data_IF_953892310305
#
_entry.id   IF_953892310305
#
_cell.length_a   1.000
_cell.length_b   1.000
_cell.length_c   1.000
_cell.angle_alpha   90.00
_cell.angle_beta   90.00
_cell.angle_gamma   90.00
#
_symmetry.space_group_name_H-M   'P 1'
#
loop_
_entity.id
_entity.type
_entity.pdbx_description
1 polymer ?
#
# COMPACT_ATOMS: atom_id res chain seq x y z
N UNK A 1 4.72 8.67 0.33
CA UNK A 1 4.04 8.73 1.56
C UNK A 1 3.65 9.77 2.01
N UNK A 2 2.83 9.69 2.69
CA UNK A 2 2.03 10.77 3.61
C UNK A 2 1.61 10.24 5.15
N UNK A 3 2.12 11.08 6.20
CA UNK A 3 1.70 10.56 7.83
C UNK A 3 3.04 10.84 8.62
N UNK A 4 2.96 10.75 9.49
CA UNK A 4 3.92 10.72 10.86
C UNK A 4 5.27 10.03 10.35
N UNK A 5 6.26 10.40 10.91
CA UNK A 5 7.68 9.45 10.97
C UNK A 5 7.07 7.74 11.22
N UNK A 6 6.70 7.49 12.53
CA UNK A 6 6.20 5.90 12.43
C UNK A 6 5.34 5.70 11.42
N UNK A 7 4.50 6.01 10.76
CA UNK A 7 3.89 5.25 9.61
C UNK A 7 4.27 5.28 8.19
N UNK A 8 5.60 6.33 8.19
CA UNK A 8 5.95 6.50 6.88
C UNK A 8 7.76 5.27 7.12
N UNK A 9 7.92 5.05 8.30
CA UNK A 9 8.83 4.15 8.74
C UNK A 9 8.45 2.56 8.57
N UNK A 10 7.78 2.70 9.21
CA UNK A 10 6.61 0.80 9.10
C UNK A 10 6.17 0.53 7.46
N UNK A 11 5.80 1.86 6.85
CA UNK A 11 5.32 1.54 5.46
C UNK A 11 6.71 1.25 4.70
N UNK A 12 7.80 1.62 4.63
CA UNK A 12 9.33 1.52 4.45
C UNK A 12 9.80 0.18 4.45
N UNK A 13 9.51 0.06 6.06
CA UNK A 13 9.78 -1.23 6.74
C UNK A 13 9.39 -2.82 5.75
N UNK A 14 7.99 -2.55 5.39
CA UNK A 14 6.98 -3.32 5.17
C UNK A 14 6.77 -3.30 2.91
N UNK A 15 8.42 -2.72 2.82
CA UNK A 15 8.42 -2.42 1.02
C UNK A 15 7.62 -1.75 0.52
N UNK A 16 6.82 -0.53 0.89
CA UNK A 16 6.36 0.54 0.48
C UNK A 16 7.41 1.05 0.14
N UNK A 17 8.14 1.35 -0.95
CA UNK A 17 9.09 2.72 -1.35
C UNK A 17 8.49 2.69 -2.70
N UNK A 18 8.81 4.36 -2.95
CA UNK A 18 8.79 4.88 -4.05
C UNK A 18 9.14 3.97 -5.43
N UNK A 19 8.17 3.74 -6.39
CA UNK A 19 8.72 2.34 -7.66
C UNK A 19 8.56 1.12 -7.15
N UNK A 20 8.12 0.94 -5.75
CA UNK A 20 7.11 -0.58 -5.76
C UNK A 20 5.88 -0.82 -6.14
N UNK A 21 6.15 -2.24 -7.09
CA UNK A 21 4.67 -2.62 -7.78
C UNK A 21 4.00 -3.12 -6.66
N UNK A 22 2.63 -2.27 -6.43
CA UNK A 22 1.31 -2.64 -5.22
C UNK A 22 0.03 -3.18 -6.44
N UNK A 23 0.51 -4.88 -6.20
CA UNK A 23 -0.80 -5.44 -6.31
C UNK A 23 -2.27 -5.74 -5.87
N UNK A 24 -3.66 -4.78 -6.14
CA UNK A 24 -4.73 -5.38 -5.50
C UNK A 24 -5.14 -6.30 -5.30
N UNK A 25 -5.30 -7.25 -4.13
CA UNK A 25 -5.87 -8.33 -4.22
C UNK A 25 -7.23 -8.24 -3.70
N UNK A 26 -7.92 -7.56 -2.82
CA UNK A 26 -8.90 -6.98 -2.38
C UNK A 26 -9.44 -6.05 -1.79
N UNK A 27 -10.34 -5.14 -2.54
CA UNK A 27 -10.64 -3.95 -1.72
C UNK A 27 -12.54 -4.09 -1.48
N UNK A 28 -12.99 -4.87 -0.70
CA UNK A 28 -14.74 -4.42 0.31
C UNK A 28 -14.93 -3.23 0.64
N UNK A 29 -15.85 -2.91 0.44
CA UNK A 29 -16.07 -1.46 1.51
C UNK A 29 -16.39 -1.80 3.03
N UNK A 30 -16.21 -2.59 3.61
CA UNK A 30 -16.43 -3.01 5.16
C UNK A 30 -14.94 -4.00 5.57
N UNK A 31 -14.27 -3.80 4.72
CA UNK A 31 -13.15 -4.75 5.38
C UNK A 31 -11.81 -4.03 4.82
N UNK A 32 -10.31 -3.98 5.43
CA UNK A 32 -8.96 -3.41 5.17
C UNK A 32 -8.69 -3.78 3.87
N UNK A 33 -7.90 -3.34 2.44
CA UNK A 33 -7.51 -3.89 1.39
C UNK A 33 -6.58 -4.54 1.92
N UNK A 34 -6.12 -5.85 0.69
CA UNK A 34 -5.27 -6.87 0.78
C UNK A 34 -4.75 -5.91 -0.60
N UNK A 35 -3.49 -6.18 -0.44
CA UNK A 35 -2.45 -6.04 -1.41
C UNK A 35 -1.22 -7.13 -0.93
N UNK A 36 -0.72 -6.92 -2.17
CA UNK A 36 0.83 -7.88 -2.11
C UNK A 36 2.06 -6.74 -2.89
N UNK A 37 2.69 -6.73 -1.64
CA UNK A 37 4.19 -5.71 -1.99
C UNK A 37 5.05 -6.63 -2.06
N UNK A 38 6.18 -6.67 -2.66
CA UNK A 38 7.55 -7.73 -2.77
C UNK A 38 6.81 -8.83 -2.41
N UNK A 39 6.15 -9.87 -3.00
CA UNK A 39 5.43 -11.30 -2.44
C UNK A 39 4.47 -11.66 -0.87
N UNK A 40 4.58 -10.22 -0.50
CA UNK A 40 4.05 -10.20 0.83
C UNK A 40 2.52 -9.64 1.21
N UNK A 41 1.98 -10.21 1.82
CA UNK A 41 0.20 -9.72 1.96
C UNK A 41 0.24 -8.86 2.67
N UNK A 42 -0.37 -7.73 2.55
CA UNK A 42 -0.68 -6.83 3.65
C UNK A 42 -1.66 -5.98 3.63
N UNK A 43 -2.33 -6.09 5.02
CA UNK A 43 -4.17 -5.37 5.26
C UNK A 43 -3.83 -4.36 5.63
N UNK A 44 -4.36 -3.29 4.84
CA UNK A 44 -4.31 -1.85 5.18
C UNK A 44 -5.26 -1.06 5.48
N UNK A 45 -5.54 -0.68 6.15
CA UNK A 45 -6.99 0.38 6.73
C UNK A 45 -7.22 1.28 5.82
N UNK A 46 -8.25 1.68 5.90
CA UNK A 46 -8.93 3.00 4.81
C UNK A 46 -8.24 4.09 5.35
N UNK A 47 -7.85 4.50 6.04
CA UNK A 47 -6.88 5.31 6.73
C UNK A 47 -5.68 5.29 6.10
N UNK A 48 -5.01 4.22 6.66
CA UNK A 48 -3.56 3.77 6.14
C UNK A 48 -3.51 3.32 4.36
N UNK A 49 -4.18 3.20 3.49
CA UNK A 49 -3.96 3.66 2.38
C UNK A 49 -4.42 4.66 1.32
N UNK A 50 -4.73 5.60 2.24
CA UNK A 50 -5.43 7.14 1.66
C UNK A 50 -3.90 7.69 1.47
N UNK A 51 -2.42 7.25 2.74
CA UNK A 51 -1.50 7.79 3.08
C UNK A 51 -0.33 7.43 1.69
N UNK A 52 -0.59 6.28 1.24
CA UNK A 52 0.32 5.18 0.39
C UNK A 52 -0.05 6.05 -0.76
N UNK A 53 0.25 6.85 -1.75
CA UNK A 53 0.45 7.46 -3.27
C UNK A 53 0.99 6.18 -3.95
N UNK A 54 -0.77 6.07 -5.11
CA UNK A 54 -0.49 4.77 -5.94
C UNK A 54 -0.56 5.93 -7.42
N UNK A 55 -0.30 4.97 -8.58
CA UNK A 55 -0.26 5.03 -9.93
C UNK A 55 -0.64 3.95 -10.70
N UNK A 56 -1.77 3.88 -11.32
CA UNK A 56 -1.75 2.85 -12.45
C UNK A 56 -0.74 2.77 -13.28
N UNK A 57 -0.19 1.30 -13.22
CA UNK A 57 0.38 0.75 -13.92
C UNK A 57 -0.10 0.78 -15.48
N UNK A 58 0.45 1.33 -16.68
CA UNK A 58 -0.36 1.33 -18.14
C UNK A 58 0.67 0.81 -18.75
N UNK A 59 0.29 -1.04 -18.98
CA UNK A 59 1.28 -1.45 -20.01
C UNK A 59 1.00 -0.81 -21.49
N UNK A 60 2.11 -1.07 -21.98
CA UNK A 60 2.73 -0.20 -23.02
C UNK A 60 1.98 -1.30 -24.18
#
# INVERSE_FOLDING_TARGET
>A
LNGGRGFVSRAVALGFTPGTEVTMVQNFRRSPLIVVVRDTHIALGRGEARKIGVRKLVDS
#
